data_IF_994927399703
#
_entry.id   IF_994927399703
#
_cell.length_a   1.000
_cell.length_b   1.000
_cell.length_c   1.000
_cell.angle_alpha   90.00
_cell.angle_beta   90.00
_cell.angle_gamma   90.00
#
_symmetry.space_group_name_H-M   'P 1'
#
loop_
_entity.id
_entity.type
_entity.pdbx_description
1 polymer ?
#
# COMPACT_ATOMS: atom_id res chain seq x y z
N UNK A 1 19.19 6.46 46.78
CA UNK A 1 19.63 6.18 45.36
C UNK A 1 19.25 7.59 44.53
N UNK A 2 19.79 8.78 43.75
CA UNK A 2 19.51 9.69 43.43
C UNK A 2 20.02 9.34 41.86
N UNK A 3 18.87 10.12 40.96
CA UNK A 3 19.31 9.99 39.40
C UNK A 3 18.59 8.99 38.36
N UNK A 4 17.65 9.58 37.78
CA UNK A 4 17.35 10.58 36.53
C UNK A 4 15.80 10.86 35.75
N UNK A 5 15.85 11.92 35.84
CA UNK A 5 14.30 12.44 35.43
C UNK A 5 14.48 11.91 33.82
N UNK A 6 13.57 11.33 33.53
CA UNK A 6 13.22 11.14 31.99
C UNK A 6 12.42 12.48 31.61
N UNK A 7 12.76 13.54 31.26
CA UNK A 7 12.00 14.34 30.91
C UNK A 7 11.62 13.95 29.14
N UNK A 8 10.06 13.89 29.02
CA UNK A 8 9.76 13.99 27.46
C UNK A 8 9.93 14.95 27.18
N UNK A 9 10.44 15.02 26.23
CA UNK A 9 10.38 16.36 25.07
C UNK A 9 8.74 16.22 24.75
N UNK A 10 8.47 17.89 25.28
CA UNK A 10 6.98 18.39 24.69
C UNK A 10 7.53 18.39 23.34
N UNK A 11 6.37 17.69 22.88
CA UNK A 11 5.66 18.18 21.59
C UNK A 11 5.42 19.02 21.08
N UNK A 12 6.14 20.24 20.33
CA UNK A 12 6.05 21.85 20.25
C UNK A 12 4.81 21.39 18.98
N UNK A 13 3.68 22.34 19.10
CA UNK A 13 2.52 22.18 18.40
C UNK A 13 2.61 23.27 17.47
N UNK A 14 3.29 23.18 15.95
CA UNK A 14 3.68 24.07 15.23
C UNK A 14 2.00 23.88 14.34
N UNK A 15 1.19 25.17 14.91
CA UNK A 15 0.58 25.54 14.05
C UNK A 15 0.81 26.05 12.56
N UNK A 16 0.74 25.17 11.57
CA UNK A 16 1.17 25.58 10.11
C UNK A 16 -0.10 25.62 9.46
N UNK A 17 -0.72 27.04 9.86
CA UNK A 17 -2.06 27.66 8.46
C UNK A 17 -0.90 27.78 7.13
N UNK A 18 -1.53 27.36 6.23
CA UNK A 18 -1.56 28.13 4.97
C UNK A 18 -0.78 27.70 3.72
N UNK A 19 -1.33 27.08 2.70
CA UNK A 19 -1.03 27.02 1.54
C UNK A 19 -0.04 25.78 0.84
N UNK A 20 -0.07 24.33 0.74
CA UNK A 20 0.42 23.44 -0.24
C UNK A 20 -0.54 22.80 -0.61
N UNK A 21 -1.22 23.06 -2.06
CA UNK A 21 -2.07 22.43 -3.01
C UNK A 21 -1.53 21.72 -3.65
N UNK A 22 0.19 22.25 -4.06
CA UNK A 22 1.07 21.53 -5.39
C UNK A 22 1.45 20.58 -4.77
N UNK A 23 2.36 20.86 -4.03
CA UNK A 23 3.48 19.84 -3.15
C UNK A 23 2.86 18.31 -2.72
N UNK A 24 1.52 18.40 -1.96
CA UNK A 24 1.11 17.58 -1.56
C UNK A 24 0.42 16.41 -2.39
N UNK A 25 0.25 17.34 -3.65
CA UNK A 25 -0.18 16.47 -4.86
C UNK A 25 0.66 15.57 -5.56
N UNK A 26 2.20 16.21 -5.33
CA UNK A 26 3.59 15.73 -6.44
C UNK A 26 3.44 13.95 -5.31
N UNK A 27 3.77 14.65 -3.90
CA UNK A 27 4.00 13.09 -3.06
C UNK A 27 2.73 12.25 -3.16
N UNK A 28 1.71 12.68 -2.94
CA UNK A 28 0.20 11.20 -2.78
C UNK A 28 0.55 10.63 -4.71
N UNK A 29 0.69 11.39 -5.24
CA UNK A 29 0.72 10.84 -7.00
C UNK A 29 1.85 10.33 -6.90
N UNK A 30 3.10 10.20 -6.31
CA UNK A 30 4.12 9.48 -6.10
C UNK A 30 3.97 8.35 -5.54
N UNK A 31 3.25 8.46 -4.34
CA UNK A 31 3.08 7.16 -2.97
C UNK A 31 2.31 6.27 -4.36
N UNK A 32 0.93 6.97 -4.96
CA UNK A 32 0.01 6.32 -5.67
C UNK A 32 0.88 5.03 -6.80
N UNK A 33 1.76 5.80 -7.52
CA UNK A 33 2.48 4.83 -8.31
C UNK A 33 3.30 4.16 -8.12
N UNK A 34 4.28 4.22 -6.74
CA UNK A 34 4.81 3.12 -5.72
C UNK A 34 3.82 1.98 -5.64
N UNK A 35 2.70 2.07 -4.75
CA UNK A 35 1.63 0.93 -4.46
C UNK A 35 1.66 0.25 -5.89
N UNK A 36 1.05 0.75 -6.96
CA UNK A 36 0.68 0.16 -8.29
C UNK A 36 2.15 -0.43 -8.65
N UNK A 37 3.04 0.17 -8.53
CA UNK A 37 3.88 -0.83 -9.28
C UNK A 37 4.57 -1.99 -7.85
N UNK A 38 4.56 -1.72 -7.38
CA UNK A 38 4.91 -3.11 -5.88
C UNK A 38 3.70 -4.30 -6.41
N UNK A 39 2.52 -4.02 -6.81
CA UNK A 39 1.61 -4.66 -6.89
C UNK A 39 1.52 -5.57 -8.20
N UNK A 40 2.24 -4.51 -9.13
CA UNK A 40 2.52 -4.83 -10.70
C UNK A 40 3.80 -6.27 -10.40
N UNK A 41 4.66 -6.10 -9.60
CA UNK A 41 5.72 -6.80 -9.37
C UNK A 41 5.23 -8.03 -8.97
N UNK A 42 4.70 -8.08 -7.56
CA UNK A 42 3.85 -9.21 -7.43
C UNK A 42 3.17 -10.05 -7.99
N UNK A 43 2.06 -9.24 -9.14
CA UNK A 43 1.52 -9.96 -10.15
C UNK A 43 2.75 -10.66 -11.05
N UNK A 44 3.90 -10.39 -11.39
CA UNK A 44 4.90 -10.88 -12.32
C UNK A 44 5.57 -11.75 -11.51
N UNK A 45 5.58 -12.08 -9.94
CA UNK A 45 6.05 -13.19 -9.14
C UNK A 45 7.33 -12.47 -8.68
N UNK A 46 7.48 -11.18 -8.39
CA UNK A 46 8.68 -10.35 -7.65
C UNK A 46 8.21 -9.90 -6.59
N UNK A 47 9.17 -9.88 -5.55
CA UNK A 47 8.72 -9.18 -4.35
C UNK A 47 8.08 -10.18 -3.29
N UNK A 48 8.54 -11.46 -3.35
CA UNK A 48 8.39 -12.13 -2.38
C UNK A 48 7.07 -12.77 -1.88
N UNK A 49 6.18 -12.20 -2.37
CA UNK A 49 4.53 -12.44 -2.38
C UNK A 49 4.78 -13.43 -3.43
N UNK A 50 3.75 -14.79 -3.75
CA UNK A 50 3.41 -15.59 -4.04
C UNK A 50 1.64 -15.38 -4.11
N UNK A 51 1.55 -15.11 -5.48
CA UNK A 51 -0.21 -14.94 -5.78
C UNK A 51 -0.69 -15.84 -6.59
N UNK A 52 -1.95 -16.68 -5.77
CA UNK A 52 -2.21 -17.80 -7.30
C UNK A 52 -3.48 -17.03 -7.20
N UNK A 53 -3.91 -16.72 -8.55
CA UNK A 53 -4.84 -15.88 -9.02
C UNK A 53 -5.98 -16.86 -10.04
N UNK A 54 -7.33 -16.62 -9.78
CA UNK A 54 -8.00 -17.37 -10.44
C UNK A 54 -8.22 -16.71 -11.89
N UNK A 55 -8.81 -17.67 -12.83
CA UNK A 55 -8.81 -17.22 -14.38
C UNK A 55 -10.02 -15.64 -14.49
N UNK A 56 -10.67 -16.03 -13.40
CA UNK A 56 -11.74 -14.99 -13.76
C UNK A 56 -11.03 -13.68 -13.23
N UNK A 57 -10.25 -13.54 -12.39
CA UNK A 57 -9.34 -12.08 -12.18
C UNK A 57 -8.47 -11.65 -13.27
N UNK A 58 -8.33 -12.14 -14.51
CA UNK A 58 -7.05 -12.21 -15.67
C UNK A 58 -7.43 -10.62 -16.48
N UNK A 59 -9.00 -10.23 -16.05
CA UNK A 59 -9.05 -8.97 -16.20
C UNK A 59 -8.33 -7.90 -15.86
N UNK A 60 -8.25 -8.21 -14.79
CA UNK A 60 -8.08 -7.35 -13.83
C UNK A 60 -6.45 -7.05 -13.87
N UNK A 61 -5.90 -8.24 -14.48
CA UNK A 61 -4.02 -8.75 -14.15
C UNK A 61 -3.68 -7.84 -15.35
N UNK A 62 -4.47 -8.15 -16.71
CA UNK A 62 -4.50 -7.11 -17.69
C UNK A 62 -4.61 -5.32 -17.67
N UNK A 63 -5.52 -5.28 -16.63
CA UNK A 63 -5.57 -4.12 -16.85
C UNK A 63 -4.26 -3.31 -15.63
N UNK A 64 -3.63 -4.28 -15.20
CA UNK A 64 -2.50 -3.93 -14.30
C UNK A 64 -1.18 -3.86 -14.76
N UNK A 65 -1.15 -4.91 -16.13
CA UNK A 65 0.05 -4.71 -17.36
C UNK A 65 0.36 -4.27 -18.09
N UNK A 66 -1.21 -3.94 -18.62
CA UNK A 66 -1.28 -2.87 -19.77
C UNK A 66 -0.60 -1.44 -19.49
N UNK A 67 0.56 -1.31 -20.43
CA UNK A 67 1.28 0.17 -20.14
C UNK A 67 -0.04 1.06 -21.01
N UNK A 68 -0.42 2.13 -20.26
CA UNK A 68 -1.05 3.38 -20.79
C UNK A 68 0.26 4.10 -21.09
N UNK A 69 0.32 3.34 -22.85
CA UNK A 69 0.91 4.39 -23.40
C UNK A 69 0.29 5.42 -24.27
N UNK A 70 0.82 6.61 -23.58
CA UNK A 70 0.37 7.90 -24.32
C UNK A 70 -1.41 8.37 -24.59
N UNK A 71 -2.70 7.98 -23.69
CA UNK A 71 -3.48 8.95 -23.73
C UNK A 71 -3.18 10.43 -24.21
N UNK A 72 -1.85 10.91 -24.61
CA UNK A 72 -1.89 11.81 -24.95
C UNK A 72 -2.50 12.83 -25.83
N UNK A 73 -3.73 12.02 -26.11
CA UNK A 73 -4.43 12.74 -27.65
C UNK A 73 -5.57 12.03 -27.62
N UNK A 74 -6.26 13.23 -26.43
CA UNK A 74 -7.67 13.16 -26.52
C UNK A 74 -8.04 14.05 -25.33
N UNK A 75 -7.32 15.81 -25.48
CA UNK A 75 -7.71 16.32 -25.15
C UNK A 75 -9.02 17.20 -25.74
N UNK A 76 -10.19 16.94 -24.57
CA UNK A 76 -11.79 17.94 -24.96
C UNK A 76 -12.63 16.57 -25.21
N UNK A 77 -13.46 16.41 -24.24
CA UNK A 77 -14.60 16.91 -24.32
C UNK A 77 -14.70 17.14 -22.99
N UNK A 78 -15.75 18.14 -22.34
CA UNK A 78 -15.95 18.71 -20.87
C UNK A 78 -17.59 17.33 -20.82
N UNK A 79 -17.87 17.35 -19.65
CA UNK A 79 -19.44 16.50 -19.49
C UNK A 79 -19.75 15.06 -20.05
N UNK A 80 -19.35 14.01 -19.64
CA UNK A 80 -20.61 13.22 -19.31
C UNK A 80 -20.42 11.76 -18.12
N UNK A 81 -20.87 11.85 -17.54
CA UNK A 81 -21.26 10.63 -16.74
C UNK A 81 -21.37 9.62 -17.49
N UNK A 82 -20.36 8.86 -18.00
CA UNK A 82 -20.65 7.60 -19.04
C UNK A 82 -19.16 7.10 -18.85
N UNK A 83 -19.20 5.56 -18.41
CA UNK A 83 -18.64 4.03 -19.01
C UNK A 83 -17.18 4.33 -19.46
N UNK A 84 -15.99 5.07 -18.94
CA UNK A 84 -14.94 4.89 -19.46
C UNK A 84 -14.00 4.09 -18.81
N UNK A 85 -14.54 2.55 -19.13
CA UNK A 85 -13.90 1.15 -18.53
C UNK A 85 -13.56 1.36 -17.15
N UNK A 86 -13.95 0.02 -16.21
CA UNK A 86 -13.77 -0.56 -14.86
C UNK A 86 -12.43 -0.45 -14.40
N UNK A 87 -11.56 0.30 -15.21
CA UNK A 87 -10.00 -0.06 -15.20
C UNK A 87 -9.78 1.74 -14.23
N UNK A 88 -10.47 2.15 -13.66
CA UNK A 88 -10.20 3.72 -13.20
C UNK A 88 -9.56 3.38 -11.84
N UNK A 89 -9.58 2.54 -11.18
CA UNK A 89 -9.30 2.98 -9.62
C UNK A 89 -8.30 1.19 -9.54
N UNK A 90 -7.27 1.61 -10.28
CA UNK A 90 -6.05 0.66 -10.04
C UNK A 90 -5.44 0.54 -8.30
N UNK A 91 -5.24 1.69 -8.38
CA UNK A 91 -4.61 1.82 -7.27
C UNK A 91 -5.73 1.86 -5.81
N UNK A 92 -7.05 1.65 -5.42
CA UNK A 92 -8.12 1.18 -4.72
C UNK A 92 -7.65 -0.42 -4.77
N UNK A 93 -7.78 -1.11 -6.30
CA UNK A 93 -7.00 -2.04 -6.12
C UNK A 93 -5.53 -2.70 -5.73
N UNK A 94 -4.56 -1.98 -5.87
CA UNK A 94 -3.45 -2.01 -5.06
C UNK A 94 -3.48 -1.98 -4.08
N UNK A 95 -3.85 -1.18 -3.53
CA UNK A 95 -3.87 -0.87 -1.90
C UNK A 95 -4.86 -2.19 -1.04
N UNK A 96 -5.37 -2.53 -1.72
CA UNK A 96 -6.14 -3.79 -0.96
C UNK A 96 -5.65 -4.64 -0.82
N UNK A 97 -4.81 -4.98 -2.40
CA UNK A 97 -4.13 -6.23 -2.02
C UNK A 97 -2.77 -5.92 -1.23
N UNK A 98 -1.98 -4.71 -0.78
CA UNK A 98 -1.05 -4.67 -0.44
C UNK A 98 -1.66 -4.52 1.36
N UNK A 99 -2.81 -4.60 1.54
CA UNK A 99 -3.65 -4.43 3.01
C UNK A 99 -3.64 -5.98 3.10
N UNK A 100 -4.25 -7.09 2.27
CA UNK A 100 -4.26 -8.36 2.33
C UNK A 100 -3.02 -9.21 2.53
N UNK A 101 -1.97 -8.62 2.05
CA UNK A 101 -0.70 -9.46 1.72
C UNK A 101 -0.07 -9.20 2.74
N UNK A 102 -0.14 -7.85 3.16
CA UNK A 102 0.78 -7.26 4.96
C UNK A 102 -0.46 -7.95 5.62
N UNK A 103 -1.38 -8.11 6.25
CA UNK A 103 -1.93 -8.53 7.22
C UNK A 103 -1.56 -10.50 6.91
N UNK A 104 -1.64 -10.73 6.18
CA UNK A 104 -0.65 -12.27 6.00
C UNK A 104 0.12 -12.15 6.31
N UNK A 105 1.15 -11.59 6.41
CA UNK A 105 2.61 -11.71 6.75
C UNK A 105 2.96 -11.08 8.00
N UNK A 106 1.84 -10.66 8.85
CA UNK A 106 2.39 -10.28 10.02
C UNK A 106 1.88 -11.17 10.63
N UNK A 107 0.33 -11.53 10.16
CA UNK A 107 0.26 -12.74 11.08
C UNK A 107 1.15 -14.36 11.18
N UNK A 108 1.65 -14.89 10.37
CA UNK A 108 2.66 -15.88 9.79
C UNK A 108 3.93 -15.30 10.73
N UNK A 109 4.59 -13.37 10.88
CA UNK A 109 5.55 -13.92 11.88
C UNK A 109 5.22 -13.64 12.84
N UNK A 110 3.54 -13.23 13.28
CA UNK A 110 3.11 -13.79 15.18
C UNK A 110 3.68 -14.87 15.25
N UNK A 111 3.11 -15.81 14.30
CA UNK A 111 2.92 -17.72 14.66
C UNK A 111 4.54 -17.96 14.54
N UNK A 112 5.40 -17.54 13.79
CA UNK A 112 6.99 -17.91 13.94
C UNK A 112 7.37 -17.20 15.58
N UNK A 113 7.07 -16.36 15.79
CA UNK A 113 7.57 -15.65 17.06
C UNK A 113 6.75 -16.20 18.09
N UNK A 114 5.74 -16.80 18.38
CA UNK A 114 4.98 -17.76 19.21
C UNK A 114 6.10 -18.96 19.51
N UNK A 115 5.96 -19.49 17.88
CA UNK A 115 6.81 -21.07 18.27
C UNK A 115 8.27 -20.99 18.77
N UNK A 116 8.89 -19.56 17.76
CA UNK A 116 10.24 -19.37 18.64
C UNK A 116 10.64 -19.02 20.02
N UNK A 117 9.50 -18.80 20.98
CA UNK A 117 9.16 -18.05 22.50
C UNK A 117 8.84 -19.94 23.33
N UNK A 118 8.06 -20.71 22.60
CA UNK A 118 7.80 -21.94 22.88
C UNK A 118 8.87 -22.47 23.02
N UNK A 119 9.60 -22.95 21.92
CA UNK A 119 10.98 -23.72 21.43
C UNK A 119 12.31 -23.02 22.49
N UNK A 120 12.09 -21.62 22.47
CA UNK A 120 12.97 -21.32 23.72
C UNK A 120 13.09 -21.18 25.45
N UNK A 121 11.43 -22.01 25.42
CA UNK A 121 11.09 -22.41 26.91
C UNK A 121 10.48 -20.67 27.34
N UNK A 122 10.06 -20.17 26.92
CA UNK A 122 9.19 -19.49 27.44
C UNK A 122 7.87 -19.50 27.37
N UNK A 123 7.41 -19.71 28.75
CA UNK A 123 5.76 -20.25 29.17
C UNK A 123 4.84 -19.34 29.24
N UNK A 124 3.86 -19.33 27.74
CA UNK A 124 3.03 -18.32 27.27
C UNK A 124 1.58 -18.54 27.91
N UNK A 125 1.16 -18.98 28.90
CA UNK A 125 0.34 -19.40 29.50
C UNK A 125 0.03 -17.66 30.17
N UNK A 126 -1.68 -16.81 30.14
CA UNK A 126 -2.00 -15.86 30.43
C UNK A 126 -2.31 -16.26 31.69
#
# INVERSE_FOLDING_TARGET
>A
MSTKDYLAPSLHEDDANSNSTATGNAARSVDKKAKIAVARGWLKGEGGVSLQLQPEVKSVMDAFTTSRRSSARRKGVKDSETESSDVGKLDDLADCLLQGAAWVRWEENRRDMVKLMEDGGYDMSP
#
